data_IF_436254020323
#
_entry.id   IF_436254020323
#
_cell.length_a   1.000
_cell.length_b   1.000
_cell.length_c   1.000
_cell.angle_alpha   90.00
_cell.angle_beta   90.00
_cell.angle_gamma   90.00
#
_symmetry.space_group_name_H-M   'P 1'
#
loop_
_entity.id
_entity.type
_entity.pdbx_description
1 polymer ?
#
# COMPACT_ATOMS: atom_id res chain seq x y z
N UNK A 1 -46.31 20.62 31.75
CA UNK A 1 -45.04 20.56 30.37
C UNK A 1 -44.23 19.55 30.06
N UNK A 2 -44.72 18.64 29.87
CA UNK A 2 -44.29 17.49 29.76
C UNK A 2 -43.26 17.10 28.10
N UNK A 3 -41.77 16.64 28.68
CA UNK A 3 -41.02 17.40 27.28
C UNK A 3 -40.77 15.76 27.27
N UNK A 4 -41.30 15.26 26.65
CA UNK A 4 -41.05 14.25 25.78
C UNK A 4 -39.23 13.67 24.93
N UNK A 5 -38.54 13.53 26.36
CA UNK A 5 -37.17 12.81 25.58
C UNK A 5 -37.11 11.25 24.55
N UNK A 6 -37.92 11.65 23.72
CA UNK A 6 -37.00 10.82 22.84
C UNK A 6 -35.95 10.24 22.74
N UNK A 7 -35.92 8.70 23.30
CA UNK A 7 -34.49 8.25 23.07
C UNK A 7 -33.94 8.39 21.80
N UNK A 8 -32.62 8.52 21.30
CA UNK A 8 -32.38 8.33 20.25
C UNK A 8 -32.16 6.86 19.70
N UNK A 9 -32.78 6.94 18.74
CA UNK A 9 -33.19 5.97 17.23
C UNK A 9 -31.43 5.23 17.50
N UNK A 10 -31.69 3.72 17.70
CA UNK A 10 -30.43 3.14 17.57
C UNK A 10 -29.48 3.52 16.16
N UNK A 11 -28.34 3.66 16.01
CA UNK A 11 -27.60 3.90 14.65
C UNK A 11 -27.44 3.04 13.86
N UNK A 12 -28.22 3.19 12.66
CA UNK A 12 -28.19 2.74 11.69
C UNK A 12 -26.63 1.94 11.72
N UNK A 13 -26.21 0.87 11.49
CA UNK A 13 -25.11 0.36 10.71
C UNK A 13 -24.59 0.83 9.61
N UNK A 14 -23.29 0.88 9.03
CA UNK A 14 -23.01 0.46 7.30
C UNK A 14 -23.35 -0.17 7.00
N UNK A 15 -23.66 -1.85 7.26
CA UNK A 15 -24.07 -2.91 6.88
C UNK A 15 -25.66 -2.72 6.17
N UNK A 16 -26.61 -2.28 7.40
CA UNK A 16 -28.03 -1.94 6.85
C UNK A 16 -27.93 -0.73 6.09
N UNK A 17 -27.71 0.26 5.97
CA UNK A 17 -27.63 1.59 5.30
C UNK A 17 -27.35 0.93 3.55
N UNK A 18 -26.22 0.48 3.58
CA UNK A 18 -25.26 0.13 2.08
C UNK A 18 -26.66 -1.21 1.70
N UNK A 19 -27.29 -1.99 2.18
CA UNK A 19 -28.06 -2.90 1.96
C UNK A 19 -29.54 -2.30 2.04
N UNK A 20 -29.76 -1.38 2.33
CA UNK A 20 -30.89 -0.56 2.24
C UNK A 20 -30.15 0.64 0.84
N UNK A 21 -29.45 0.64 0.15
CA UNK A 21 -29.43 1.32 -1.28
C UNK A 21 -28.93 2.30 -0.91
N UNK A 22 -28.12 2.99 0.10
CA UNK A 22 -27.61 3.71 0.12
C UNK A 22 -26.16 3.92 -0.21
N UNK A 23 -25.96 4.78 -1.50
CA UNK A 23 -25.09 4.92 -2.25
C UNK A 23 -23.67 5.51 -1.77
N UNK A 24 -22.42 4.22 -1.93
CA UNK A 24 -21.54 4.48 -1.02
C UNK A 24 -20.22 4.53 -2.59
N UNK A 25 -18.65 4.58 -1.82
CA UNK A 25 -17.68 4.26 -3.16
C UNK A 25 -16.92 3.76 -2.04
N UNK A 26 -15.95 2.55 -2.72
CA UNK A 26 -15.02 1.87 -2.51
C UNK A 26 -13.75 2.27 -2.40
N UNK A 27 -12.64 2.15 -1.21
CA UNK A 27 -11.26 3.01 -1.47
C UNK A 27 -10.46 1.67 -1.47
N UNK A 28 -9.40 1.52 -2.41
CA UNK A 28 -8.25 0.21 -2.04
C UNK A 28 -7.06 1.42 -1.46
N UNK A 29 -6.14 0.53 -0.30
CA UNK A 29 -5.34 0.93 -0.33
C UNK A 29 -4.16 0.98 -1.25
N UNK A 30 -2.93 1.11 -1.36
CA UNK A 30 -1.77 0.48 -1.81
C UNK A 30 -0.63 0.08 -0.48
N UNK A 31 0.62 0.04 -0.67
CA UNK A 31 1.80 -0.55 0.14
C UNK A 31 1.67 0.28 1.35
N UNK A 32 1.95 -0.63 2.04
CA UNK A 32 2.02 -0.22 4.21
C UNK A 32 0.34 -0.71 4.59
N UNK A 33 -0.30 -0.93 3.65
CA UNK A 33 -1.79 -1.16 4.26
C UNK A 33 -1.31 -2.94 5.05
N UNK A 34 -2.24 -2.73 6.02
CA UNK A 34 -2.21 -4.08 7.65
C UNK A 34 -2.84 -5.17 6.78
N UNK A 35 -2.20 -6.42 6.01
CA UNK A 35 -3.45 -7.13 5.10
C UNK A 35 -3.27 -8.47 5.72
N UNK A 36 -2.18 -9.04 6.34
CA UNK A 36 -2.01 -10.68 7.26
C UNK A 36 -2.87 -10.79 8.02
N UNK A 37 -3.07 -9.35 9.05
CA UNK A 37 -4.30 -9.83 10.06
C UNK A 37 -5.59 -10.01 9.67
N UNK A 38 -6.22 -9.18 8.23
CA UNK A 38 -7.29 -8.73 8.19
C UNK A 38 -7.67 -10.39 7.09
N UNK A 39 -6.57 -10.77 6.54
CA UNK A 39 -6.62 -11.56 5.73
C UNK A 39 -6.91 -13.18 6.44
N UNK A 40 -6.02 -13.30 7.65
CA UNK A 40 -6.02 -14.53 8.65
C UNK A 40 -7.70 -14.25 9.32
N UNK A 41 -7.98 -13.02 9.79
CA UNK A 41 -9.34 -13.23 10.62
C UNK A 41 -10.32 -13.81 9.65
N UNK A 42 -10.48 -12.75 8.41
CA UNK A 42 -11.51 -13.48 7.38
C UNK A 42 -11.79 -14.99 6.85
N UNK A 43 -10.56 -15.75 6.90
CA UNK A 43 -10.31 -16.69 6.37
C UNK A 43 -10.57 -17.79 7.43
N UNK A 44 -10.64 -17.52 8.92
CA UNK A 44 -10.50 -18.17 9.80
C UNK A 44 -12.11 -17.93 10.45
N UNK A 45 -13.13 -17.31 10.00
CA UNK A 45 -14.54 -17.13 10.08
C UNK A 45 -14.91 -17.52 9.05
N UNK A 46 -14.60 -17.93 7.94
CA UNK A 46 -15.39 -18.81 7.10
C UNK A 46 -14.84 -19.30 6.30
N UNK A 47 -14.90 -20.34 6.42
CA UNK A 47 -14.36 -21.93 5.30
C UNK A 47 -15.03 -22.01 4.05
N UNK A 48 -15.44 -21.43 3.65
CA UNK A 48 -15.99 -21.10 1.64
C UNK A 48 -15.11 -19.89 1.26
N UNK A 49 -14.56 -19.32 2.11
CA UNK A 49 -13.63 -18.08 1.87
C UNK A 49 -12.49 -18.16 2.00
N UNK A 50 -11.89 -19.37 2.98
CA UNK A 50 -10.70 -19.65 2.62
C UNK A 50 -10.56 -20.77 1.56
N UNK A 51 -11.17 -21.96 1.35
CA UNK A 51 -11.34 -22.54 -0.07
C UNK A 51 -11.12 -21.68 -1.38
N UNK A 52 -12.03 -20.19 -1.34
CA UNK A 52 -12.12 -19.59 -2.62
C UNK A 52 -10.63 -18.92 -2.51
N UNK A 53 -9.91 -18.22 -1.33
CA UNK A 53 -8.37 -18.03 -1.24
C UNK A 53 -7.55 -18.92 -1.65
N UNK A 54 -7.30 -20.01 -0.75
CA UNK A 54 -6.37 -21.28 -1.62
C UNK A 54 -7.04 -21.60 -3.51
N UNK A 55 -8.18 -21.75 -3.78
CA UNK A 55 -8.43 -21.96 -5.43
C UNK A 55 -7.81 -20.80 -6.63
N UNK A 56 -8.19 -19.41 -5.94
CA UNK A 56 -7.43 -18.49 -6.39
C UNK A 56 -5.51 -18.50 -6.23
N UNK A 57 -5.51 -18.99 -5.48
CA UNK A 57 -3.40 -19.21 -5.15
C UNK A 57 -3.15 -20.52 -5.71
N UNK A 58 -3.90 -21.01 -5.99
CA UNK A 58 -3.21 -22.03 -6.46
C UNK A 58 -3.56 -22.10 -8.26
N UNK A 59 -4.80 -21.50 -8.75
CA UNK A 59 -4.61 -20.81 -9.98
C UNK A 59 -3.44 -19.88 -10.93
N UNK A 60 -3.31 -18.99 -9.76
CA UNK A 60 -2.66 -18.03 -9.77
C UNK A 60 -0.70 -19.30 -10.05
N UNK A 61 -0.66 -19.86 -9.54
CA UNK A 61 0.58 -20.54 -9.24
C UNK A 61 0.52 -21.38 -10.62
N UNK A 62 -0.55 -22.05 -10.97
CA UNK A 62 -0.67 -22.69 -12.40
C UNK A 62 -0.36 -22.06 -13.73
N UNK A 63 -1.16 -20.61 -13.88
CA UNK A 63 -0.43 -19.78 -14.55
C UNK A 63 0.59 -19.32 -14.71
N UNK A 64 0.96 -18.95 -13.88
CA UNK A 64 2.66 -18.65 -13.77
C UNK A 64 3.68 -19.31 -13.92
N UNK A 65 3.10 -21.15 -13.94
CA UNK A 65 4.62 -22.05 -13.90
C UNK A 65 5.07 -22.20 -15.20
N UNK A 66 4.60 -21.39 -16.45
CA UNK A 66 5.75 -21.77 -17.48
C UNK A 66 6.43 -19.86 -17.67
N UNK A 67 6.02 -19.05 -16.85
CA UNK A 67 7.22 -18.17 -16.70
C UNK A 67 8.70 -18.49 -16.02
N UNK A 68 9.58 -17.59 -16.32
CA UNK A 68 10.82 -17.87 -15.92
C UNK A 68 11.07 -18.47 -14.66
N UNK A 69 11.36 -19.49 -14.02
CA UNK A 69 11.81 -19.70 -13.34
C UNK A 69 12.89 -18.44 -12.06
N UNK A 70 13.54 -17.60 -13.05
CA UNK A 70 14.11 -16.68 -12.27
C UNK A 70 13.70 -15.51 -11.69
N UNK A 71 12.36 -15.40 -12.68
CA UNK A 71 11.69 -13.88 -12.23
C UNK A 71 10.78 -14.65 -10.84
N UNK A 72 10.17 -15.92 -10.57
CA UNK A 72 10.02 -16.09 -9.14
C UNK A 72 10.48 -17.07 -8.45
N UNK A 73 11.98 -17.35 -8.75
CA UNK A 73 12.88 -17.72 -7.46
C UNK A 73 13.20 -16.99 -6.12
N UNK A 74 12.60 -15.61 -6.50
CA UNK A 74 12.27 -14.61 -5.63
C UNK A 74 11.28 -14.76 -4.68
N UNK A 75 10.14 -15.78 -5.39
CA UNK A 75 9.13 -15.77 -4.40
C UNK A 75 9.16 -17.23 -3.76
N UNK A 76 8.74 -17.38 -2.65
CA UNK A 76 8.17 -18.81 -2.41
C UNK A 76 7.79 -19.63 -2.88
N UNK A 77 7.66 -20.64 -3.35
CA UNK A 77 6.68 -21.26 -3.91
C UNK A 77 5.21 -21.64 -3.30
N UNK A 78 3.87 -21.27 -3.93
CA UNK A 78 2.72 -21.22 -3.30
C UNK A 78 2.42 -21.16 -2.19
N UNK A 79 1.11 -21.34 -1.41
CA UNK A 79 0.52 -21.14 0.22
C UNK A 79 1.12 -20.62 0.93
N UNK A 80 2.49 -20.07 0.83
CA UNK A 80 2.69 -19.38 1.82
C UNK A 80 2.09 -17.90 2.67
N UNK A 81 1.19 -17.40 1.34
CA UNK A 81 0.52 -16.57 2.11
C UNK A 81 -0.69 -17.12 3.30
N UNK A 82 -1.19 -18.59 3.35
CA UNK A 82 -1.57 -18.90 4.58
C UNK A 82 -0.89 -20.42 5.20
N UNK A 83 -0.04 -20.43 4.87
CA UNK A 83 1.18 -21.75 5.05
C UNK A 83 2.14 -20.90 6.46
N UNK A 84 2.16 -20.14 6.81
CA UNK A 84 2.94 -19.07 7.67
C UNK A 84 1.91 -19.53 8.91
N UNK A 85 2.55 -20.76 9.70
CA UNK A 85 2.95 -20.84 11.27
C UNK A 85 3.01 -19.75 12.07
N UNK A 86 3.59 -18.65 11.40
CA UNK A 86 4.39 -17.70 11.94
C UNK A 86 3.32 -17.29 13.50
N UNK A 87 3.38 -17.56 14.35
CA UNK A 87 2.27 -17.48 15.84
C UNK A 87 2.34 -15.88 15.58
N UNK A 88 1.29 -15.32 16.32
CA UNK A 88 0.94 -14.33 16.03
C UNK A 88 2.09 -13.52 16.15
N UNK A 89 2.49 -12.47 15.22
CA UNK A 89 3.79 -12.04 15.53
C UNK A 89 3.10 -10.93 16.80
N UNK A 90 3.98 -10.07 17.78
CA UNK A 90 3.35 -9.59 18.42
C UNK A 90 3.40 -7.78 17.92
N UNK A 91 2.94 -7.01 17.93
CA UNK A 91 2.40 -5.81 17.10
C UNK A 91 4.27 -5.16 17.59
N UNK A 92 4.74 -5.40 18.33
CA UNK A 92 5.78 -4.68 18.90
C UNK A 92 7.40 -5.11 18.06
N UNK A 93 7.35 -6.19 16.81
CA UNK A 93 8.59 -6.76 16.29
C UNK A 93 8.27 -6.33 14.39
N UNK A 94 8.16 -4.51 14.24
CA UNK A 94 7.93 -4.75 12.77
C UNK A 94 9.73 -4.34 12.39
N UNK A 95 10.31 -5.48 12.32
CA UNK A 95 12.18 -5.18 12.49
C UNK A 95 12.10 -5.81 10.62
N UNK A 96 11.27 -6.19 10.17
CA UNK A 96 11.59 -6.32 8.27
C UNK A 96 9.92 -5.87 7.90
N UNK A 97 10.24 -4.84 7.00
CA UNK A 97 9.22 -4.82 5.83
C UNK A 97 9.25 -6.05 5.25
N UNK A 98 7.79 -6.73 4.84
CA UNK A 98 7.49 -7.78 3.44
C UNK A 98 8.65 -7.44 2.75
N UNK A 99 9.22 -8.41 1.90
CA UNK A 99 9.29 -8.17 0.50
C UNK A 99 8.28 -7.72 -0.26
N UNK A 100 8.20 -7.02 -1.51
CA UNK A 100 6.95 -6.77 -2.39
C UNK A 100 6.50 -8.11 -3.01
N UNK A 101 7.61 -9.30 -3.19
CA UNK A 101 6.97 -10.42 -3.59
C UNK A 101 6.36 -10.79 -2.96
N UNK A 102 5.88 -10.49 -1.39
CA UNK A 102 4.42 -11.10 -0.50
C UNK A 102 3.58 -10.01 -0.16
N UNK A 103 4.10 -8.73 -0.41
CA UNK A 103 3.10 -7.53 0.15
C UNK A 103 2.28 -7.25 -1.48
N UNK A 104 2.58 -7.31 -2.16
CA UNK A 104 1.40 -6.96 -3.19
C UNK A 104 0.69 -7.98 -3.78
N UNK A 105 0.97 -9.27 -3.66
CA UNK A 105 0.26 -10.13 -3.38
C UNK A 105 -0.76 -10.47 -2.41
N UNK A 106 -0.44 -10.46 -1.25
CA UNK A 106 -1.02 -10.15 0.06
C UNK A 106 -1.96 -8.99 0.46
N UNK A 107 -1.66 -8.45 -0.15
CA UNK A 107 -2.29 -6.98 -0.40
C UNK A 107 -4.19 -7.15 -0.62
N UNK A 108 -3.41 -7.33 -2.47
CA UNK A 108 -4.57 -7.85 -3.34
C UNK A 108 -5.45 -9.06 -2.87
N UNK A 109 -4.69 -10.05 -2.27
CA UNK A 109 -5.37 -11.46 -1.59
C UNK A 109 -6.31 -10.82 -0.24
N UNK A 110 -5.96 -10.04 0.75
CA UNK A 110 -6.81 -9.44 1.72
C UNK A 110 -7.85 -8.41 1.33
N UNK A 111 -7.95 -7.53 0.01
CA UNK A 111 -8.71 -6.72 -0.59
C UNK A 111 -10.10 -7.95 -1.57
N UNK A 112 -9.27 -9.12 -1.97
CA UNK A 112 -10.14 -9.97 -2.80
C UNK A 112 -11.23 -10.85 -1.59
N UNK A 113 -10.27 -11.00 -0.45
CA UNK A 113 -11.17 -11.98 1.08
C UNK A 113 -12.12 -10.55 0.90
N UNK A 114 -12.05 -9.39 1.52
CA UNK A 114 -12.72 -8.47 2.09
C UNK A 114 -13.79 -8.43 0.73
N UNK A 115 -13.77 -8.22 -0.34
CA UNK A 115 -15.08 -8.10 -1.29
C UNK A 115 -15.79 -9.72 -1.58
N UNK A 116 -15.10 -10.71 -0.99
CA UNK A 116 -15.69 -12.11 -0.90
C UNK A 116 -16.69 -11.93 0.27
N UNK A 117 -16.34 -11.88 1.14
CA UNK A 117 -17.34 -11.54 2.27
C UNK A 117 -17.87 -10.43 2.01
N UNK A 118 -18.32 -9.50 1.53
CA UNK A 118 -19.26 -8.55 1.46
C UNK A 118 -20.88 -8.85 1.25
N UNK A 119 -21.15 -9.39 0.38
CA UNK A 119 -22.52 -10.36 0.07
C UNK A 119 -22.93 -11.21 1.24
N UNK A 120 -22.24 -11.80 2.05
CA UNK A 120 -22.58 -12.15 3.77
C UNK A 120 -22.85 -11.37 4.34
N UNK A 121 -22.24 -10.10 4.14
CA UNK A 121 -22.78 -8.93 5.16
C UNK A 121 -23.86 -8.20 4.39
N UNK A 122 -24.99 -8.80 3.67
CA UNK A 122 -25.53 -7.94 2.93
C UNK A 122 -25.13 -7.11 1.68
N UNK A 123 -24.48 -7.11 1.41
CA UNK A 123 -23.28 -5.79 0.60
C UNK A 123 -22.87 -6.54 -0.51
N UNK A 124 -23.81 -7.02 -1.74
CA UNK A 124 -23.80 -7.28 -2.95
C UNK A 124 -22.60 -6.10 -4.38
N UNK A 125 -21.49 -6.17 -4.19
CA UNK A 125 -21.04 -5.33 -5.21
C UNK A 125 -21.71 -5.39 -6.57
N UNK A 126 -21.99 -6.41 -6.92
CA UNK A 126 -22.21 -6.96 -8.03
C UNK A 126 -24.27 -6.34 -8.52
N UNK A 127 -24.72 -6.49 -7.47
CA UNK A 127 -26.50 -6.05 -7.59
C UNK A 127 -26.46 -4.82 -7.19
N UNK A 128 -25.81 -4.06 -6.41
CA UNK A 128 -25.54 -2.99 -5.35
C UNK A 128 -24.11 -2.42 -5.80
N UNK A 129 -23.79 -2.20 -7.06
CA UNK A 129 -22.69 -1.25 -7.68
C UNK A 129 -22.45 -0.30 -6.64
N UNK A 130 -21.04 0.09 -6.31
CA UNK A 130 -20.18 1.22 -5.43
C UNK A 130 -20.65 2.35 -6.89
N UNK A 131 -20.97 3.66 -6.28
CA UNK A 131 -21.10 4.64 -7.43
C UNK A 131 -19.89 5.29 -7.76
N UNK A 132 -18.46 4.61 -7.00
CA UNK A 132 -17.32 4.80 -8.02
C UNK A 132 -16.43 4.14 -7.03
N UNK A 133 -15.26 3.32 -7.44
CA UNK A 133 -14.07 3.14 -6.86
C UNK A 133 -12.34 3.44 -7.43
N UNK A 134 -11.87 3.99 -5.98
CA UNK A 134 -10.59 4.76 -6.05
C UNK A 134 -9.65 3.75 -5.41
N UNK A 135 -8.44 3.49 -6.36
CA UNK A 135 -7.33 2.90 -6.20
C UNK A 135 -6.21 3.62 -5.99
N UNK A 136 -5.51 3.97 -4.84
CA UNK A 136 -3.71 4.54 -4.80
C UNK A 136 -3.26 3.90 -4.36
N UNK A 137 -2.16 3.83 -5.49
CA UNK A 137 -1.02 3.59 -5.84
C UNK A 137 -1.12 1.86 -6.60
N UNK A 138 -0.84 0.97 -5.47
CA UNK A 138 -1.00 -0.68 -5.95
C UNK A 138 -2.83 -0.99 -6.03
N UNK A 139 -3.46 0.17 -5.08
CA UNK A 139 -4.84 -0.12 -4.77
C UNK A 139 -5.37 -0.23 -6.37
N UNK A 140 -4.72 0.40 -7.53
CA UNK A 140 -5.57 0.07 -8.87
C UNK A 140 -5.68 -1.53 -9.09
N UNK A 141 -5.06 -2.49 -8.69
CA UNK A 141 -5.44 -3.38 -8.82
C UNK A 141 -6.34 -4.03 -8.42
N UNK A 142 -6.88 -3.72 -7.13
CA UNK A 142 -7.96 -3.50 -6.30
C UNK A 142 -9.36 -3.29 -7.10
N UNK A 143 -9.38 -2.24 -7.80
CA UNK A 143 -10.14 -1.59 -8.72
C UNK A 143 -9.91 -2.02 -9.97
N UNK A 144 -9.52 -3.60 -10.17
CA UNK A 144 -9.74 -4.26 -11.64
C UNK A 144 -10.31 -5.32 -11.25
N UNK A 145 -9.63 -5.64 -9.86
CA UNK A 145 -10.44 -6.60 -8.79
C UNK A 145 -12.27 -6.76 -8.72
N UNK A 146 -12.21 -5.91 -8.39
CA UNK A 146 -13.87 -5.10 -8.34
C UNK A 146 -14.03 -5.44 -9.58
N UNK A 147 -13.71 -4.86 -10.37
CA UNK A 147 -14.55 -5.05 -11.58
C UNK A 147 -14.69 -6.57 -12.23
N UNK A 148 -13.58 -7.32 -12.26
CA UNK A 148 -13.43 -8.84 -12.52
C UNK A 148 -14.50 -9.51 -11.53
N UNK A 149 -14.86 -8.93 -9.95
CA UNK A 149 -15.96 -9.49 -9.43
C UNK A 149 -16.94 -9.38 -9.85
N UNK A 150 -17.41 -8.03 -10.04
CA UNK A 150 -18.70 -7.47 -10.57
C UNK A 150 -19.35 -8.07 -11.88
N UNK A 151 -18.29 -8.19 -12.65
CA UNK A 151 -18.38 -9.26 -14.42
C UNK A 151 -18.52 -10.75 -14.10
N UNK A 152 -18.28 -11.49 -12.80
CA UNK A 152 -18.15 -12.73 -12.65
C UNK A 152 -17.02 -13.43 -13.49
N UNK A 153 -16.20 -12.58 -13.89
CA UNK A 153 -15.28 -13.08 -14.41
C UNK A 153 -13.88 -13.82 -13.67
N UNK A 154 -14.17 -14.79 -13.71
CA UNK A 154 -12.98 -15.73 -12.33
C UNK A 154 -11.90 -15.81 -12.91
N UNK A 155 -11.43 -16.06 -14.58
CA UNK A 155 -10.30 -15.84 -15.41
C UNK A 155 -9.46 -14.30 -14.89
N UNK A 156 -10.40 -13.62 -14.80
CA UNK A 156 -9.81 -12.30 -15.22
C UNK A 156 -9.45 -12.09 -13.74
N UNK A 157 -10.25 -12.45 -12.38
CA UNK A 157 -9.39 -12.60 -10.81
C UNK A 157 -8.16 -12.88 -10.79
N UNK A 158 -8.35 -14.09 -11.70
CA UNK A 158 -6.77 -14.84 -11.38
C UNK A 158 -5.57 -14.63 -12.25
N UNK A 159 -5.94 -13.17 -13.43
CA UNK A 159 -5.00 -12.91 -13.73
C UNK A 159 -4.34 -11.38 -13.49
N UNK A 160 -5.52 -10.77 -12.56
CA UNK A 160 -5.18 -9.49 -12.17
C UNK A 160 -4.19 -10.04 -10.74
N UNK A 161 -4.62 -11.55 -10.04
CA UNK A 161 -3.21 -11.74 -9.10
C UNK A 161 -2.04 -12.09 -9.63
N UNK A 162 -2.24 -12.57 -10.87
CA UNK A 162 -0.98 -13.20 -11.65
C UNK A 162 -0.02 -11.95 -12.03
N UNK A 163 -0.55 -10.76 -12.12
CA UNK A 163 0.01 -9.40 -12.64
C UNK A 163 0.50 -9.02 -10.99
N UNK A 164 -0.26 -8.86 -9.82
CA UNK A 164 0.42 -8.82 -8.79
C UNK A 164 1.65 -9.28 -8.48
N UNK A 165 1.68 -10.35 -8.62
CA UNK A 165 2.62 -11.15 -8.12
C UNK A 165 4.05 -11.38 -9.03
N UNK A 166 3.79 -10.65 -10.29
CA UNK A 166 4.75 -10.83 -11.11
C UNK A 166 5.37 -9.12 -10.87
N UNK A 167 4.27 -7.65 -10.45
CA UNK A 167 5.00 -6.50 -10.23
C UNK A 167 5.53 -6.93 -9.31
N UNK A 168 5.30 -7.33 -7.94
CA UNK A 168 6.15 -7.83 -6.74
C UNK A 168 7.01 -8.53 -6.90
N UNK A 169 7.19 -9.70 -7.60
CA UNK A 169 8.54 -10.40 -7.98
C UNK A 169 9.43 -9.79 -8.58
N UNK A 170 9.16 -8.72 -9.60
CA UNK A 170 9.93 -8.32 -10.69
C UNK A 170 10.65 -6.81 -9.82
N UNK A 171 9.59 -6.43 -9.02
CA UNK A 171 10.21 -4.64 -8.31
C UNK A 171 11.27 -5.27 -6.85
N UNK A 172 10.80 -6.55 -6.63
CA UNK A 172 11.97 -6.76 -5.18
C UNK A 172 13.27 -7.91 -6.14
N UNK A 173 13.48 -8.51 -7.32
CA UNK A 173 14.44 -8.48 -7.75
C UNK A 173 14.84 -7.72 -8.66
N UNK A 174 14.74 -6.17 -9.08
CA UNK A 174 15.39 -5.00 -9.19
C UNK A 174 15.82 -4.35 -8.24
N UNK A 175 15.05 -4.63 -6.97
CA UNK A 175 15.59 -3.96 -5.94
C UNK A 175 16.84 -4.41 -5.22
N UNK A 176 17.14 -5.72 -5.67
CA UNK A 176 18.59 -6.77 -5.01
C UNK A 176 19.21 -6.71 -5.76
N UNK A 177 18.87 -6.72 -6.97
CA UNK A 177 20.10 -6.24 -8.17
C UNK A 177 20.63 -4.42 -8.24
N UNK A 178 19.78 -3.71 -7.57
CA UNK A 178 20.24 -2.37 -7.59
C UNK A 178 20.79 -2.31 -6.17
N UNK A 179 20.89 -3.18 -4.85
CA UNK A 179 21.44 -2.85 -3.39
C UNK A 179 20.64 -2.06 -3.13
N UNK A 180 19.12 -1.68 -3.27
CA UNK A 180 18.00 -0.41 -3.00
C UNK A 180 17.89 -0.76 -1.66
N UNK A 181 17.70 -2.17 -1.22
CA UNK A 181 17.37 -2.78 0.06
C UNK A 181 17.57 -1.73 1.46
N UNK A 182 16.21 -2.60 2.10
CA UNK A 182 16.59 -1.88 3.96
C UNK A 182 17.97 -1.55 4.77
N UNK A 183 18.03 -0.58 5.46
CA UNK A 183 19.27 -0.24 6.03
C UNK A 183 19.48 0.32 7.04
N UNK A 184 19.03 -0.78 8.47
CA UNK A 184 19.01 -0.92 9.54
C UNK A 184 17.34 -0.54 9.35
N UNK A 185 16.77 0.80 10.49
CA UNK A 185 15.10 0.88 10.28
C UNK A 185 15.30 2.36 9.00
N UNK A 186 16.26 2.23 8.12
CA UNK A 186 15.42 3.18 7.08
C UNK A 186 15.52 2.54 5.58
N UNK A 187 14.49 2.32 4.92
CA UNK A 187 14.15 2.34 4.22
C UNK A 187 13.86 3.21 2.74
N UNK A 188 13.68 2.08 1.59
CA UNK A 188 13.68 3.12 0.11
C UNK A 188 12.76 4.10 -0.10
N UNK A 189 12.02 4.80 1.09
CA UNK A 189 10.68 5.24 0.55
C UNK A 189 10.70 6.33 1.71
N UNK A 190 10.76 7.22 1.83
CA UNK A 190 10.36 8.32 3.06
C UNK A 190 9.27 9.18 2.44
N UNK A 191 8.58 9.05 3.65
CA UNK A 191 7.16 10.18 3.59
C UNK A 191 7.73 11.57 4.13
N UNK A 192 7.69 12.81 3.36
CA UNK A 192 7.65 13.60 3.49
C UNK A 192 6.38 14.50 4.42
N UNK A 193 5.71 15.11 5.35
CA UNK A 193 4.92 15.94 5.36
C UNK A 193 5.15 17.03 6.07
N UNK A 194 4.68 18.55 5.91
CA UNK A 194 4.48 19.96 6.08
C UNK A 194 5.31 20.72 5.56
N UNK A 195 6.02 20.14 4.34
CA UNK A 195 6.76 20.81 3.51
C UNK A 195 6.16 20.87 2.12
N UNK A 196 6.01 22.30 1.32
CA UNK A 196 5.79 22.36 -0.14
C UNK A 196 6.82 22.09 -0.87
N UNK A 197 5.95 21.56 -2.20
CA UNK A 197 6.78 20.90 -2.49
C UNK A 197 8.26 21.73 -3.15
N UNK A 198 8.02 23.28 -3.55
CA UNK A 198 8.75 24.49 -4.05
C UNK A 198 10.31 24.01 -2.46
N UNK A 199 9.90 24.41 -1.72
CA UNK A 199 10.65 23.98 -0.21
C UNK A 199 11.41 22.66 -0.52
N UNK A 200 10.46 21.50 -0.41
CA UNK A 200 11.10 19.81 -0.64
C UNK A 200 12.39 19.71 -2.16
N UNK A 201 11.88 20.88 -2.74
CA UNK A 201 13.32 20.76 -4.11
C UNK A 201 14.08 22.02 -3.97
N UNK A 202 13.82 23.24 -2.74
CA UNK A 202 15.09 23.77 -2.67
C UNK A 202 16.19 23.10 -1.69
N UNK A 203 15.44 22.12 -0.94
CA UNK A 203 16.16 20.98 0.17
C UNK A 203 17.02 20.16 -0.60
N UNK A 204 16.23 19.61 -2.17
CA UNK A 204 16.45 18.55 -2.42
C UNK A 204 17.86 19.07 -3.58
N UNK A 205 17.98 20.23 -4.07
CA UNK A 205 19.11 20.65 -4.93
C UNK A 205 19.90 21.46 -4.05
N UNK A 206 20.11 21.16 -2.53
CA UNK A 206 21.70 20.90 -1.69
C UNK A 206 22.23 19.58 -0.93
N UNK A 207 21.09 18.64 -1.62
CA UNK A 207 22.17 17.30 -0.83
C UNK A 207 22.42 16.47 -1.71
N UNK A 208 24.14 16.08 -1.73
CA UNK A 208 24.59 15.40 -2.78
C UNK A 208 23.95 14.28 -3.04
N UNK A 209 23.95 14.02 -4.33
CA UNK A 209 22.90 12.28 -4.84
C UNK A 209 21.28 12.71 -4.82
N UNK A 210 21.10 13.73 -4.64
CA UNK A 210 19.54 14.23 -5.14
C UNK A 210 18.94 13.38 -6.26
N UNK A 211 19.85 13.43 -7.45
CA UNK A 211 19.23 13.21 -8.68
C UNK A 211 18.96 11.50 -8.65
N UNK A 212 19.53 11.28 -7.89
CA UNK A 212 19.26 9.87 -7.53
C UNK A 212 17.53 9.40 -6.31
N UNK A 213 17.32 10.35 -6.47
CA UNK A 213 15.97 10.56 -4.92
C UNK A 213 14.91 10.95 -6.32
N UNK A 214 14.22 10.20 -6.33
CA UNK A 214 12.27 10.52 -6.84
C UNK A 214 11.47 11.76 -5.71
N UNK A 215 10.65 12.36 -6.21
CA UNK A 215 9.31 12.68 -5.73
C UNK A 215 8.23 11.69 -6.50
N UNK A 216 8.42 10.50 -6.03
CA UNK A 216 7.45 9.39 -6.46
C UNK A 216 6.15 9.95 -6.60
N UNK A 217 5.21 10.28 -5.25
CA UNK A 217 4.10 10.44 -4.71
C UNK A 217 3.87 11.85 -4.18
N UNK A 218 2.95 13.06 -4.79
CA UNK A 218 2.35 13.79 -4.10
C UNK A 218 0.64 13.64 -3.25
N UNK A 219 0.81 13.45 -2.10
CA UNK A 219 -0.45 13.14 -1.80
C UNK A 219 -1.51 14.20 -1.16
N UNK A 220 -0.90 15.62 -1.49
CA UNK A 220 -1.15 16.94 -1.15
C UNK A 220 -0.25 17.91 -1.25
N UNK A 221 -0.86 19.38 -0.79
CA UNK A 221 0.63 20.46 -1.33
C UNK A 221 1.05 20.14 -0.22
N UNK A 222 1.52 19.61 0.57
CA UNK A 222 2.61 19.55 1.67
C UNK A 222 2.47 18.05 2.07
N UNK A 223 2.50 17.11 1.71
CA UNK A 223 2.54 15.74 1.63
C UNK A 223 3.05 14.91 0.27
N UNK A 224 4.38 14.58 0.77
CA UNK A 224 5.20 14.04 -0.56
C UNK A 224 5.85 12.77 -0.09
N UNK A 225 6.30 11.50 -1.01
CA UNK A 225 7.16 10.77 -1.01
C UNK A 225 7.82 10.93 -2.00
N UNK A 226 8.92 10.07 -1.21
CA UNK A 226 10.45 9.94 -1.62
C UNK A 226 11.02 8.74 -2.35
N UNK A 227 11.55 8.29 -2.92
CA UNK A 227 12.44 7.50 -3.39
C UNK A 227 13.89 7.20 -3.73
N UNK A 228 14.51 5.95 -2.97
CA UNK A 228 15.94 6.47 -3.54
C UNK A 228 16.20 5.27 -2.43
N UNK A 229 17.65 5.45 -2.99
CA UNK A 229 18.35 4.78 -1.69
C UNK A 229 18.34 5.00 -0.42
N UNK A 230 18.28 4.36 1.09
CA UNK A 230 18.13 4.27 2.30
C UNK A 230 19.01 5.65 2.99
N UNK A 231 20.73 5.61 2.26
CA UNK A 231 21.10 6.61 2.93
C UNK A 231 21.09 8.13 2.13
N UNK A 232 20.55 8.10 1.20
CA UNK A 232 20.17 9.33 0.08
C UNK A 232 19.14 10.07 0.82
N UNK A 233 18.27 9.25 1.32
CA UNK A 233 16.71 9.85 1.89
C UNK A 233 17.33 10.34 3.35
N UNK A 234 18.29 9.46 3.72
CA UNK A 234 18.80 10.09 6.07
C UNK A 234 19.51 11.32 5.31
N UNK A 235 19.97 11.32 4.39
CA UNK A 235 20.39 12.58 4.08
C UNK A 235 19.36 13.93 3.82
N UNK A 236 18.43 13.59 2.94
CA UNK A 236 17.27 14.40 3.07
C UNK A 236 16.98 14.66 4.60
N UNK A 237 16.52 13.69 5.02
CA UNK A 237 15.96 14.06 6.60
C UNK A 237 16.88 15.17 7.31
N UNK A 238 18.26 14.93 7.17
CA UNK A 238 19.12 15.69 7.80
C UNK A 238 19.05 17.09 7.61
N UNK A 239 18.83 17.16 5.82
CA UNK A 239 18.72 18.52 5.12
C UNK A 239 17.38 19.44 5.97
N UNK A 240 16.36 18.53 5.72
CA UNK A 240 15.23 19.13 6.22
C UNK A 240 14.87 19.92 7.83
N UNK A 241 15.46 19.16 8.64
CA UNK A 241 15.65 19.48 10.06
C UNK A 241 16.75 20.50 10.00
N UNK A 242 17.68 20.73 9.36
CA UNK A 242 18.70 21.71 9.33
C UNK A 242 17.88 23.13 8.55
N UNK A 243 16.78 22.91 7.87
CA UNK A 243 16.15 24.14 6.85
C UNK A 243 14.98 24.56 8.38
N UNK A 244 14.70 23.41 9.00
CA UNK A 244 13.80 23.66 10.06
C UNK A 244 13.99 24.68 11.23
N UNK A 245 15.56 24.15 11.21
CA UNK A 245 16.33 24.95 12.73
C UNK A 245 16.32 26.47 11.97
N UNK A 246 17.13 26.65 10.43
CA UNK A 246 17.51 27.96 10.32
C UNK A 246 15.89 28.73 10.15
N UNK A 247 14.87 28.24 9.23
CA UNK A 247 13.30 29.06 10.04
C UNK A 247 13.18 29.09 11.30
N UNK A 248 13.15 28.49 12.10
CA UNK A 248 13.01 28.49 13.37
C UNK A 248 14.00 30.03 14.18
N UNK A 249 14.98 30.31 13.87
CA UNK A 249 16.15 30.81 14.36
C UNK A 249 15.33 32.20 13.60
N UNK A 250 15.06 31.90 12.21
CA UNK A 250 15.07 33.66 11.59
C UNK A 250 13.65 34.06 12.09
N UNK A 251 12.72 33.25 12.34
CA UNK A 251 11.51 33.98 12.75
C UNK A 251 11.48 34.46 14.28
N UNK A 252 12.71 33.67 15.40
CA UNK A 252 12.37 34.95 16.59
C UNK A 252 13.70 35.71 16.64
N UNK A 253 14.83 35.63 15.61
CA UNK A 253 15.58 37.09 15.18
C UNK A 253 14.34 38.17 14.70
N UNK A 254 13.51 38.32 13.48
CA UNK A 254 12.66 39.01 12.37
C UNK A 254 11.25 39.59 13.86
N UNK A 255 11.30 39.24 14.60
CA UNK A 255 10.02 39.28 15.47
C UNK A 255 8.80 39.12 14.99
N UNK A 256 8.59 38.65 13.68
CA UNK A 256 7.70 38.58 12.78
C UNK A 256 6.77 37.51 12.67
N UNK A 257 5.77 37.46 12.77
CA UNK A 257 4.87 36.60 12.66
C UNK A 257 4.72 35.29 10.94
N UNK A 258 5.41 34.63 11.07
CA UNK A 258 5.25 33.77 9.58
C UNK A 258 5.24 32.51 10.04
N UNK A 259 5.07 31.25 9.19
CA UNK A 259 4.64 29.78 9.29
C UNK A 259 6.19 29.67 9.31
N UNK A 260 6.44 28.31 10.72
CA UNK A 260 7.96 27.87 10.43
C UNK A 260 7.63 26.47 9.68
N UNK A 261 8.85 26.41 9.25
CA UNK A 261 8.96 25.17 8.66
C UNK A 261 8.65 24.24 9.93
N UNK A 262 7.94 23.12 9.49
CA UNK A 262 8.02 21.81 10.23
C UNK A 262 7.71 20.47 9.50
N UNK A 263 8.87 20.17 8.87
CA UNK A 263 8.87 18.72 9.11
C UNK A 263 8.45 17.41 9.66
N UNK A 264 7.57 16.98 8.85
CA UNK A 264 7.76 15.70 9.57
C UNK A 264 7.91 14.47 8.71
N UNK A 265 8.64 13.94 8.91
CA UNK A 265 9.69 12.66 8.52
C UNK A 265 9.59 11.13 9.13
N UNK A 266 9.07 10.38 8.19
CA UNK A 266 8.92 9.36 8.35
C UNK A 266 9.04 7.96 7.23
N UNK A 267 10.30 6.97 7.14
CA UNK A 267 10.20 5.91 6.57
C UNK A 267 9.31 4.63 6.59
N UNK A 268 8.69 5.13 5.55
CA UNK A 268 7.93 3.63 4.92
C UNK A 268 8.14 2.16 5.30
N UNK A 269 7.14 1.69 5.58
CA UNK A 269 7.52 -0.12 5.62
C UNK A 269 7.07 -0.98 4.62
N UNK A 270 8.63 -0.59 3.71
CA UNK A 270 8.42 -0.89 2.10
C UNK A 270 9.84 -1.49 2.34
N UNK A 271 10.15 -2.10 1.34
CA UNK A 271 11.37 -2.89 1.28
C UNK A 271 11.67 -2.52 -0.62
N UNK A 272 10.88 -1.97 -0.83
CA UNK A 272 11.47 -1.21 -2.27
C UNK A 272 11.13 0.09 -2.48
N UNK A 273 11.93 0.58 -3.43
CA UNK A 273 11.49 2.23 -3.76
C UNK A 273 10.50 2.21 -4.69
N UNK A 274 9.22 2.04 -4.55
CA UNK A 274 8.12 2.30 -5.75
C UNK A 274 8.03 3.87 -6.19
N UNK A 275 7.77 4.08 -7.53
CA UNK A 275 7.50 5.23 -8.08
C UNK A 275 8.48 6.00 -8.13
N UNK A 276 9.67 5.14 -8.79
CA UNK A 276 11.11 6.00 -9.45
C UNK A 276 11.39 5.34 -9.91
N UNK A 277 12.24 5.55 -11.46
CA UNK A 277 12.79 5.29 -12.68
C UNK A 277 14.24 4.24 -11.82
N UNK A 278 14.67 3.88 -10.76
CA UNK A 278 15.34 2.99 -10.66
C UNK A 278 14.27 1.58 -10.91
N UNK A 279 13.19 1.70 -11.08
CA UNK A 279 12.47 0.22 -10.88
C UNK A 279 11.87 0.13 -12.68
N UNK A 280 12.73 1.18 -13.47
CA UNK A 280 12.18 0.80 -14.73
C UNK A 280 12.05 -0.93 -15.67
N UNK A 281 13.95 -1.72 -15.15
CA UNK A 281 13.90 -2.55 -15.22
C UNK A 281 12.81 -3.59 -14.82
N UNK A 282 12.07 -3.34 -13.84
CA UNK A 282 11.21 -3.90 -13.29
C UNK A 282 10.12 -4.23 -14.38
N UNK A 283 9.75 -3.21 -14.98
CA UNK A 283 8.90 -3.00 -16.04
C UNK A 283 8.96 -4.14 -16.67
N UNK A 284 9.85 -3.80 -17.71
CA UNK A 284 10.55 -4.64 -18.71
C UNK A 284 10.46 -6.25 -18.69
N UNK A 285 10.93 -6.95 -17.11
CA UNK A 285 10.48 -7.89 -16.23
C UNK A 285 9.02 -8.17 -16.47
N UNK A 286 8.52 -7.05 -16.30
CA UNK A 286 6.85 -7.85 -16.35
C UNK A 286 6.24 -7.91 -18.02
N UNK A 287 6.51 -7.32 -18.65
CA UNK A 287 6.26 -7.28 -19.99
C UNK A 287 6.71 -8.36 -21.07
N UNK A 288 7.80 -8.63 -20.66
CA UNK A 288 8.08 -10.18 -21.26
C UNK A 288 7.54 -11.20 -20.69
#
# INVERSE_FOLDING_TARGET
MHTNSQAPSPATTIAERLSGGEPYIITFGGQATPWRQTLADLVSLDHALAADVVAVDRAVAERLAPVSTDLLTVTPRGSRLLDDEAAPVAPQHRTTADGADVSVPGILMAQHAVLASLPGAGIDPATHAPVSAIGHSQGVLGVSLLQAVQAGERERVIEVHAIARLIGAAATRTTRRLDLGTVGESTPMLSVRGVTRSVLDAVLSRVPGSERISVGVTNGRQAHILSGRPADLEAVVTALEAAAARSAKARKDRRRGGAVLAPVTEFLTTSVPFHTPLLAGAVDDVAA
#
